data_IF_298529033502
#
_entry.id   IF_298529033502
#
_cell.length_a   1.000
_cell.length_b   1.000
_cell.length_c   1.000
_cell.angle_alpha   90.00
_cell.angle_beta   90.00
_cell.angle_gamma   90.00
#
_symmetry.space_group_name_H-M   'P 1'
#
loop_
_entity.id
_entity.type
_entity.pdbx_description
1 polymer ?
#
# COMPACT_ATOMS: atom_id res chain seq x y z
N UNK A 1 2.33 11.61 20.89
CA UNK A 1 0.88 10.83 20.18
C UNK A 1 -0.16 11.53 20.37
N UNK A 2 -0.60 11.79 19.52
CA UNK A 2 -2.15 12.36 19.00
C UNK A 2 -3.61 11.84 20.17
N UNK A 3 -4.54 12.62 19.97
CA UNK A 3 -6.11 11.85 20.48
C UNK A 3 -6.15 11.02 19.44
N UNK A 4 -6.11 11.43 17.78
CA UNK A 4 -6.22 11.03 17.06
C UNK A 4 -5.45 9.44 16.48
N UNK A 5 -4.10 9.61 16.72
CA UNK A 5 -3.62 8.35 16.51
C UNK A 5 -3.79 7.50 17.43
N UNK A 6 -4.43 8.00 18.86
CA UNK A 6 -4.53 6.64 19.88
C UNK A 6 -6.20 6.16 19.72
N UNK A 7 -7.01 6.89 18.82
CA UNK A 7 -8.05 6.48 18.00
C UNK A 7 -7.60 5.75 17.06
N UNK A 8 -6.82 5.93 16.49
CA UNK A 8 -6.43 4.83 15.10
C UNK A 8 -5.33 3.25 15.69
N UNK A 9 -4.70 4.02 16.40
CA UNK A 9 -4.18 2.41 17.74
C UNK A 9 -4.85 1.23 17.17
N UNK A 10 -6.27 1.72 17.85
CA UNK A 10 -7.32 0.17 18.17
C UNK A 10 -7.38 -0.36 16.81
N UNK A 11 -7.57 0.46 15.86
CA UNK A 11 -7.39 -0.34 13.93
C UNK A 11 -6.36 -0.90 13.74
N UNK A 12 -5.35 -0.96 14.15
CA UNK A 12 -4.22 -2.18 13.91
C UNK A 12 -2.84 -1.09 14.00
N UNK A 13 -1.89 -1.68 15.05
CA UNK A 13 -0.38 -1.56 15.02
C UNK A 13 0.36 -2.33 14.18
N UNK A 14 1.36 -1.32 12.96
CA UNK A 14 1.88 -2.11 12.05
C UNK A 14 3.34 -1.72 12.84
N UNK A 15 5.03 -1.86 12.24
CA UNK A 15 6.18 -2.16 12.05
C UNK A 15 6.42 -2.41 10.87
N UNK A 16 7.42 -1.26 10.02
CA UNK A 16 7.69 -1.25 9.10
C UNK A 16 9.52 -1.08 9.07
N UNK A 17 9.92 -1.96 8.59
CA UNK A 17 11.30 -2.43 8.62
C UNK A 17 11.96 -1.62 7.37
N UNK A 18 13.18 -0.96 7.35
CA UNK A 18 13.29 -0.09 6.54
C UNK A 18 14.33 -1.20 5.68
N UNK A 19 13.74 -1.53 3.99
CA UNK A 19 14.75 -1.67 3.52
C UNK A 19 16.06 -1.15 3.14
N UNK A 20 16.21 -0.11 2.71
CA UNK A 20 17.47 0.76 2.83
C UNK A 20 18.32 1.01 3.78
N UNK A 21 19.40 0.51 4.13
CA UNK A 21 20.49 0.55 5.54
C UNK A 21 21.09 1.91 5.34
N UNK A 22 20.84 2.78 4.03
CA UNK A 22 22.28 4.06 4.29
C UNK A 22 21.31 5.30 3.88
N UNK A 23 19.97 5.15 3.89
CA UNK A 23 19.39 6.61 3.69
C UNK A 23 19.29 7.37 5.23
N UNK A 24 19.89 8.50 5.14
CA UNK A 24 19.72 9.12 5.79
C UNK A 24 18.21 9.99 5.78
N UNK A 25 17.35 9.45 5.15
CA UNK A 25 15.86 10.20 5.21
C UNK A 25 15.30 8.96 4.46
N UNK A 26 14.97 7.71 5.57
CA UNK A 26 13.72 6.99 5.25
C UNK A 26 12.42 7.25 5.29
N UNK A 27 11.18 7.39 3.85
CA UNK A 27 10.29 8.18 3.43
C UNK A 27 8.86 7.20 3.20
N UNK A 28 7.72 7.41 2.61
CA UNK A 28 7.20 6.74 2.09
C UNK A 28 7.22 5.75 1.12
N UNK A 29 6.97 4.25 1.34
CA UNK A 29 7.89 3.63 0.00
C UNK A 29 8.75 2.33 0.37
N UNK A 30 9.84 3.07 1.56
CA UNK A 30 11.10 2.43 1.70
C UNK A 30 11.11 1.15 2.95
N UNK A 31 9.78 1.15 3.50
CA UNK A 31 9.28 0.19 4.70
C UNK A 31 8.61 -0.93 3.96
N UNK A 32 9.19 -2.21 4.47
CA UNK A 32 8.52 -3.71 4.12
C UNK A 32 7.54 -3.55 5.96
N UNK A 33 6.47 -3.14 5.35
CA UNK A 33 5.47 -3.26 6.46
C UNK A 33 4.62 -4.32 6.98
N UNK A 34 4.31 -4.76 7.72
CA UNK A 34 4.43 -5.85 9.14
C UNK A 34 3.26 -5.50 9.79
N UNK A 35 2.21 -6.72 10.24
CA UNK A 35 1.44 -6.82 11.17
C UNK A 35 2.47 -7.08 12.67
N UNK A 36 1.73 -6.71 13.72
CA UNK A 36 1.96 -6.66 14.81
C UNK A 36 0.92 -7.89 15.15
N UNK A 37 0.97 -9.38 15.61
CA UNK A 37 0.21 -10.21 15.92
C UNK A 37 0.12 -10.47 17.19
N UNK A 38 0.89 -9.92 18.29
CA UNK A 38 1.21 -9.97 19.88
C UNK A 38 2.09 -9.17 20.50
N UNK A 39 1.71 -8.62 21.50
CA UNK A 39 2.28 -8.31 22.93
C UNK A 39 2.49 -9.26 23.92
N UNK A 40 3.68 -9.35 24.36
CA UNK A 40 3.78 -10.10 25.83
C UNK A 40 4.63 -9.16 26.80
N UNK A 41 3.33 -8.42 27.83
CA UNK A 41 3.75 -7.71 28.70
C UNK A 41 5.07 -8.03 29.76
N UNK A 42 4.70 -9.43 30.19
CA UNK A 42 5.84 -9.96 30.94
C UNK A 42 7.23 -10.05 31.04
N UNK A 43 7.31 -10.61 29.35
CA UNK A 43 8.62 -10.81 28.91
C UNK A 43 9.09 -9.28 28.20
N UNK A 44 8.41 -8.54 27.67
CA UNK A 44 8.36 -7.55 27.16
C UNK A 44 8.62 -7.88 25.39
N UNK A 45 8.35 -8.89 25.26
CA UNK A 45 8.64 -9.46 23.73
C UNK A 45 7.34 -8.85 22.70
N UNK A 46 7.53 -8.95 21.62
CA UNK A 46 6.50 -8.43 20.42
C UNK A 46 6.73 -9.44 19.41
N UNK A 47 5.50 -9.97 18.94
CA UNK A 47 5.71 -10.71 17.48
C UNK A 47 5.48 -9.87 16.73
N UNK A 48 5.66 -10.70 15.23
CA UNK A 48 5.80 -9.89 14.34
C UNK A 48 5.91 -10.56 13.06
N UNK A 49 5.03 -10.37 11.84
CA UNK A 49 4.84 -11.45 10.95
C UNK A 49 5.78 -11.49 10.09
N UNK A 50 7.07 -11.35 10.65
CA UNK A 50 8.26 -11.30 9.95
C UNK A 50 9.20 -11.58 10.72
N UNK A 51 10.52 -11.84 9.99
CA UNK A 51 12.29 -12.21 11.05
C UNK A 51 12.77 -10.41 11.30
N UNK A 52 12.92 -10.15 12.02
CA UNK A 52 13.95 -8.55 12.40
C UNK A 52 15.09 -8.69 12.76
N UNK A 53 15.69 -8.42 12.14
CA UNK A 53 17.39 -8.87 13.03
C UNK A 53 18.43 -7.54 13.66
N UNK A 54 19.11 -7.64 14.35
CA UNK A 54 19.88 -6.41 15.05
C UNK A 54 20.26 -5.97 14.20
N UNK A 55 20.40 -4.44 14.49
CA UNK A 55 20.91 -3.23 13.74
C UNK A 55 19.76 -3.03 12.63
N UNK A 56 18.36 -3.69 12.24
CA UNK A 56 17.69 -2.88 11.45
C UNK A 56 16.88 -1.70 11.99
N UNK A 57 16.50 -1.07 11.23
CA UNK A 57 15.99 0.17 11.02
C UNK A 57 14.70 -0.15 11.08
N UNK A 58 13.64 -0.16 12.16
CA UNK A 58 11.75 -0.45 12.26
C UNK A 58 11.12 0.90 13.01
N UNK A 59 10.23 1.21 12.58
CA UNK A 59 9.40 1.79 12.41
C UNK A 59 7.88 1.82 13.05
N UNK A 60 7.30 2.34 13.93
CA UNK A 60 5.62 2.00 13.99
C UNK A 60 4.76 2.46 13.12
N UNK A 61 3.68 2.00 12.47
CA UNK A 61 3.11 2.79 11.72
C UNK A 61 1.45 2.73 12.49
N UNK A 62 0.36 3.50 12.18
CA UNK A 62 -0.51 2.97 12.39
C UNK A 62 -1.40 3.01 11.14
N UNK A 63 -2.30 2.05 11.41
CA UNK A 63 -3.67 1.44 10.25
C UNK A 63 -4.16 2.96 9.90
N UNK A 64 -4.18 3.76 9.03
CA UNK A 64 -5.08 4.68 8.38
C UNK A 64 -5.39 4.73 7.14
N UNK A 65 -6.80 4.96 7.25
CA UNK A 65 -7.54 4.76 5.82
C UNK A 65 -7.35 6.13 5.33
N UNK A 66 -7.09 7.27 5.94
CA UNK A 66 -6.87 8.46 5.15
C UNK A 66 -5.44 8.79 4.96
N UNK A 67 -4.76 8.15 5.18
CA UNK A 67 -3.40 8.12 4.34
C UNK A 67 -2.94 6.80 3.74
N UNK A 68 -3.96 5.57 3.55
CA UNK A 68 -3.98 5.13 2.93
C UNK A 68 -5.01 5.55 1.73
N UNK A 69 -5.81 6.40 1.20
CA UNK A 69 -6.26 7.12 0.46
C UNK A 69 -5.64 8.18 -0.42
N UNK A 70 -4.68 9.10 0.61
CA UNK A 70 -3.75 10.10 -0.03
C UNK A 70 -2.61 8.92 -0.75
N UNK A 71 -2.17 7.73 -0.08
CA UNK A 71 -0.99 7.09 -1.12
C UNK A 71 -1.31 6.54 -2.33
N UNK A 72 -2.80 6.08 -2.59
CA UNK A 72 -3.16 5.89 -3.49
C UNK A 72 -3.62 7.11 -4.81
N UNK A 73 -3.91 8.04 -4.23
CA UNK A 73 -4.24 9.16 -5.21
C UNK A 73 -3.06 9.65 -5.23
N UNK A 74 -1.84 10.08 -4.94
CA UNK A 74 -0.83 10.34 -4.65
C UNK A 74 0.34 9.12 -6.30
N UNK A 75 -0.25 7.78 -6.18
CA UNK A 75 0.33 7.16 -7.18
C UNK A 75 -0.43 6.65 -8.47
N UNK A 76 -1.50 7.75 -8.20
CA UNK A 76 -2.79 8.06 -9.70
C UNK A 76 -2.78 8.92 -9.99
N UNK A 77 -2.32 10.06 -9.40
CA UNK A 77 -2.17 11.46 -9.75
C UNK A 77 -1.14 11.39 -11.41
N UNK A 78 0.20 10.57 -11.11
CA UNK A 78 0.70 11.08 -12.32
C UNK A 78 0.27 10.27 -14.03
N UNK A 79 -0.45 9.27 -13.52
CA UNK A 79 -1.41 8.59 -14.20
C UNK A 79 -2.45 9.57 -15.12
N UNK A 80 -2.52 10.47 -15.06
CA UNK A 80 -3.46 11.97 -15.99
C UNK A 80 -2.87 12.32 -16.44
N UNK A 81 -1.04 12.09 -16.93
CA UNK A 81 -0.46 12.75 -17.77
C UNK A 81 0.05 11.76 -18.73
N UNK A 82 -0.42 10.59 -18.76
CA UNK A 82 -0.59 9.82 -19.70
C UNK A 82 -2.15 9.90 -20.81
N UNK A 83 -2.38 8.96 -21.86
CA UNK A 83 -4.04 8.75 -22.86
C UNK A 83 -4.33 8.11 -21.23
N UNK A 84 -5.84 8.39 -21.19
CA UNK A 84 -6.69 7.85 -20.67
C UNK A 84 -6.77 6.10 -20.70
N UNK A 85 -6.56 5.19 -19.71
CA UNK A 85 -6.51 3.75 -19.79
C UNK A 85 -7.72 3.96 -20.45
N UNK A 86 -7.76 1.94 -21.01
CA UNK A 86 -9.06 1.64 -21.49
C UNK A 86 -9.94 0.80 -20.65
N UNK A 87 -8.83 0.29 -19.43
CA UNK A 87 -9.37 -0.74 -18.39
C UNK A 87 -8.15 -1.23 -17.64
N UNK A 88 -8.73 -1.98 -16.42
CA UNK A 88 -7.78 -2.06 -15.47
C UNK A 88 -7.79 -3.28 -14.48
N UNK A 89 -6.72 -3.65 -13.98
CA UNK A 89 -6.94 -4.98 -13.03
C UNK A 89 -6.36 -4.51 -11.97
N UNK A 90 -7.58 -4.56 -11.06
CA UNK A 90 -7.19 -4.65 -8.91
C UNK A 90 -7.46 -5.51 -8.39
N UNK A 91 -5.64 -5.69 -7.75
CA UNK A 91 -5.33 -6.82 -7.02
C UNK A 91 -5.90 -6.01 -5.35
N UNK A 92 -6.52 -6.56 -4.33
CA UNK A 92 -6.98 -5.86 -2.75
C UNK A 92 -6.11 -6.84 -1.88
N UNK A 93 -5.43 -6.39 -1.01
CA UNK A 93 -5.24 -7.30 -0.14
C UNK A 93 -6.49 -7.42 0.60
N UNK A 94 -6.46 -8.58 1.36
CA UNK A 94 -7.92 -8.79 2.55
C UNK A 94 -8.24 -7.47 3.79
N UNK A 95 -7.11 -7.07 3.87
CA UNK A 95 -6.54 -6.07 4.65
C UNK A 95 -7.40 -4.79 4.49
N UNK A 96 -7.80 -4.74 3.37
CA UNK A 96 -8.29 -3.18 2.82
C UNK A 96 -10.38 -3.78 2.48
N UNK A 97 -10.62 -2.83 1.97
CA UNK A 97 -12.10 -2.71 1.92
C UNK A 97 -12.59 -2.22 2.92
N UNK A 98 -14.05 -2.86 3.67
CA UNK A 98 -14.65 -1.91 4.65
C UNK A 98 -13.38 -2.67 6.09
N UNK A 99 -12.66 -3.37 5.86
CA UNK A 99 -11.75 -3.54 7.08
C UNK A 99 -10.89 -2.35 7.50
N UNK A 100 -10.52 -1.52 6.51
CA UNK A 100 -10.00 -0.09 6.70
C UNK A 100 -10.47 0.86 6.19
N UNK A 101 -11.52 1.23 4.90
CA UNK A 101 -12.03 1.81 4.61
C UNK A 101 -13.98 1.73 5.91
N UNK A 102 -14.45 2.92 5.90
CA UNK A 102 -15.47 2.64 6.61
C UNK A 102 -17.41 2.29 5.75
N UNK A 103 -16.36 1.92 4.82
CA UNK A 103 -17.31 2.17 3.82
C UNK A 103 -16.83 0.80 2.03
N UNK A 104 -17.62 0.50 1.37
CA UNK A 104 -17.84 -0.69 0.58
C UNK A 104 -16.78 0.00 -0.73
N UNK A 105 -16.08 -0.88 -0.78
CA UNK A 105 -15.43 -0.26 -2.23
C UNK A 105 -13.98 1.02 -2.25
N UNK A 106 -13.80 1.43 -1.30
CA UNK A 106 -13.13 2.59 -0.82
C UNK A 106 -12.01 2.70 -2.18
N UNK A 107 -10.71 1.43 -2.58
CA UNK A 107 -10.06 1.68 -3.08
C UNK A 107 -10.32 1.97 -4.94
N UNK A 108 -11.37 1.02 -5.08
CA UNK A 108 -12.28 1.13 -6.36
C UNK A 108 -12.81 3.16 -6.91
N UNK A 109 -13.86 3.71 -5.72
CA UNK A 109 -14.03 5.24 -5.39
C UNK A 109 -12.78 5.90 -5.32
N UNK A 110 -11.64 5.65 -5.26
CA UNK A 110 -10.45 6.76 -5.09
C UNK A 110 -10.01 6.44 -6.25
N UNK A 111 -10.02 5.44 -7.23
CA UNK A 111 -9.72 5.23 -8.87
C UNK A 111 -10.33 5.66 -9.56
N UNK A 112 -11.91 5.68 -9.18
CA UNK A 112 -13.15 6.41 -9.67
C UNK A 112 -12.69 7.75 -10.20
N UNK A 113 -13.10 8.26 -8.85
CA UNK A 113 -12.86 9.84 -8.31
C UNK A 113 -11.20 10.59 -9.39
N UNK A 114 -10.43 10.17 -9.52
CA UNK A 114 -8.83 10.59 -9.72
C UNK A 114 -9.04 10.16 -11.32
N UNK A 115 -9.23 8.54 -12.04
CA UNK A 115 -8.71 8.32 -12.93
C UNK A 115 -10.38 8.64 -14.09
N UNK A 116 -11.55 8.41 -13.22
CA UNK A 116 -12.47 8.40 -13.91
C UNK A 116 -13.33 7.38 -14.97
N UNK A 117 -14.32 6.56 -14.60
CA UNK A 117 -14.97 5.87 -15.95
C UNK A 117 -14.20 4.40 -16.52
N UNK A 118 -12.99 4.05 -15.32
CA UNK A 118 -12.45 3.00 -15.80
C UNK A 118 -12.91 1.55 -15.52
N UNK A 119 -13.10 0.87 -16.18
CA UNK A 119 -13.53 -0.42 -16.32
C UNK A 119 -12.52 -1.42 -15.56
N UNK A 120 -12.84 -1.69 -14.51
CA UNK A 120 -12.03 -2.27 -13.47
C UNK A 120 -12.55 -3.80 -13.40
N UNK A 121 -11.65 -4.55 -13.65
CA UNK A 121 -11.91 -6.45 -12.72
C UNK A 121 -11.08 -6.91 -11.87
N UNK A 122 -10.88 -7.32 -11.22
CA UNK A 122 -9.87 -7.72 -10.02
C UNK A 122 -10.63 -8.83 -9.08
N UNK A 123 -10.00 -8.86 -7.75
CA UNK A 123 -10.04 -9.60 -6.70
C UNK A 123 -9.49 -9.36 -5.48
N UNK A 124 -9.82 -9.74 -4.20
CA UNK A 124 -8.95 -10.09 -3.08
C UNK A 124 -7.81 -10.94 -2.61
N UNK A 125 -7.20 -10.16 -1.94
CA UNK A 125 -6.17 -11.27 -1.88
C UNK A 125 -5.33 -11.48 -1.13
N UNK A 126 -4.56 -12.32 -0.34
CA UNK A 126 -4.05 -12.47 0.77
C UNK A 126 -2.40 -12.34 0.81
N UNK A 127 -2.41 -10.95 -0.01
CA UNK A 127 -1.20 -10.48 -0.02
C UNK A 127 -0.83 -10.19 -1.74
N UNK A 128 0.66 -9.81 -2.03
CA UNK A 128 1.21 -9.51 -3.27
C UNK A 128 2.80 -9.47 -3.47
N UNK A 129 3.00 -9.67 -3.92
CA UNK A 129 4.89 -9.96 -4.61
C UNK A 129 5.11 -8.90 -5.16
N UNK A 130 6.16 -8.05 -4.81
CA UNK A 130 6.64 -6.90 -5.29
C UNK A 130 8.39 -6.22 -5.14
N UNK A 131 8.69 -5.79 -5.76
CA UNK A 131 10.27 -4.96 -5.20
C UNK A 131 9.68 -3.81 -4.16
N UNK A 132 10.62 -3.49 -3.24
CA UNK A 132 11.24 -3.07 -2.45
C UNK A 132 12.50 -2.55 -2.57
N UNK A 133 13.27 -1.83 -2.75
CA UNK A 133 14.57 -1.44 -3.21
C UNK A 133 15.57 -2.25 -3.81
N UNK A 134 15.04 -3.12 -5.17
CA UNK A 134 15.34 -3.92 -5.84
C UNK A 134 15.21 -5.36 -5.59
N UNK A 135 14.55 -5.59 -3.99
CA UNK A 135 14.46 -7.10 -3.89
C UNK A 135 12.99 -7.22 -3.66
N UNK A 136 12.67 -8.60 -4.01
CA UNK A 136 11.20 -8.90 -4.09
C UNK A 136 10.90 -9.30 -2.54
N UNK A 137 9.75 -9.03 -2.18
CA UNK A 137 9.23 -9.24 -0.76
C UNK A 137 7.17 -9.68 -0.91
N UNK A 138 6.94 -10.52 -0.18
CA UNK A 138 5.56 -10.45 0.33
C UNK A 138 4.62 -9.06 0.64
N UNK A 139 3.69 -8.87 0.18
CA UNK A 139 3.28 -7.14 0.75
C UNK A 139 1.64 -7.64 1.07
N UNK A 140 1.63 -7.15 2.37
CA UNK A 140 0.33 -7.05 2.98
C UNK A 140 0.16 -5.56 3.21
N UNK A 141 -1.48 -5.25 3.39
CA UNK A 141 -2.03 -4.03 3.51
C UNK A 141 -2.19 -3.18 2.36
N UNK A 142 -2.06 -4.11 0.97
CA UNK A 142 -1.37 -3.30 -0.10
C UNK A 142 -3.07 -3.50 -1.16
N UNK A 143 -2.86 -2.48 -1.95
CA UNK A 143 -3.79 -2.55 -3.21
C UNK A 143 -2.24 -2.61 -4.51
N UNK A 144 -2.58 -3.70 -5.03
CA UNK A 144 -2.32 -3.30 -6.49
C UNK A 144 -2.89 -2.97 -7.99
N UNK A 145 -2.59 -1.64 -8.47
CA UNK A 145 -3.64 -1.67 -10.01
C UNK A 145 -2.15 -1.98 -11.18
N UNK A 146 -2.90 -2.43 -11.82
CA UNK A 146 -2.36 -2.37 -13.17
C UNK A 146 -3.32 -1.65 -14.25
N UNK A 147 -2.71 -0.66 -14.64
CA UNK A 147 -3.66 -0.09 -16.11
C UNK A 147 -3.25 -0.50 -17.57
N UNK A 148 -4.18 -0.42 -18.46
CA UNK A 148 -3.75 -0.98 -19.55
C UNK A 148 -4.16 0.43 -20.23
N UNK A 149 -2.95 0.48 -21.42
CA UNK A 149 -3.52 1.54 -22.82
C UNK A 149 -3.18 0.91 -24.10
N UNK A 150 -4.37 1.68 -25.06
CA UNK A 150 -3.52 1.45 -25.99
C UNK A 150 -2.23 1.39 -26.68
N UNK A 151 -1.45 0.65 -27.70
CA UNK A 151 0.10 0.99 -27.95
C UNK A 151 -0.58 2.34 -29.23
N UNK A 152 0.17 3.57 -29.30
CA UNK A 152 -0.01 4.39 -30.29
C UNK A 152 0.72 3.40 -31.00
N UNK A 153 0.13 3.06 -32.14
CA UNK A 153 0.81 3.11 -33.58
C UNK A 153 1.95 4.40 -33.89
N UNK A 154 3.24 4.00 -34.20
CA UNK A 154 3.86 5.09 -34.45
C UNK A 154 3.62 5.12 -35.96
N UNK A 155 2.86 6.15 -36.43
CA UNK A 155 2.91 6.58 -38.12
C UNK A 155 4.29 6.34 -38.83
N UNK A 156 3.87 5.38 -39.86
CA UNK A 156 4.78 5.18 -40.98
C UNK A 156 4.61 6.11 -41.33
N UNK A 157 6.02 6.88 -41.23
CA UNK A 157 6.34 8.30 -42.00
C UNK A 157 6.09 7.94 -43.89
N UNK A 158 5.18 8.52 -44.59
CA UNK A 158 5.00 9.14 -45.82
C UNK A 158 6.29 10.23 -45.88
#
# INVERSE_FOLDING_TARGET
MSPADRVLLQNGLFIGRAVASDLELVGRGDFLIRGVMGLDQESGVMVVGDYINEGETVQFHLRDAGTAEEDLEMMLAPQLLFDPPCGGFLFSCNGRGTRLYDHPNGDISIIQKVIGGLDLAGFFCAGEIGPIGGKNFLHGHTASLALFRPVKEEGSGE
#
